data_IF_527758058301
#
_entry.id   IF_527758058301
#
_cell.length_a   1.000
_cell.length_b   1.000
_cell.length_c   1.000
_cell.angle_alpha   90.00
_cell.angle_beta   90.00
_cell.angle_gamma   90.00
#
_symmetry.space_group_name_H-M   'P 1'
#
loop_
_entity.id
_entity.type
_entity.pdbx_description
1 polymer ?
#
# COMPACT_ATOMS: atom_id res chain seq x y z
N UNK A 1 -31.95 38.91 17.61
CA UNK A 1 -31.05 38.20 16.31
C UNK A 1 -32.26 37.72 15.60
N UNK A 2 -32.08 38.14 14.22
CA UNK A 2 -33.54 37.44 12.92
C UNK A 2 -33.55 36.55 12.85
N UNK A 3 -34.62 36.05 12.10
CA UNK A 3 -35.01 35.06 11.97
C UNK A 3 -33.92 34.62 10.81
N UNK A 4 -33.24 35.08 10.38
CA UNK A 4 -32.15 35.09 8.97
C UNK A 4 -31.34 34.63 9.71
N UNK A 5 -30.58 35.36 10.52
CA UNK A 5 -29.24 34.79 11.30
C UNK A 5 -29.04 33.65 11.88
N UNK A 6 -30.27 33.16 12.60
CA UNK A 6 -30.60 31.57 12.65
C UNK A 6 -30.31 30.76 11.52
N UNK A 7 -31.46 30.74 10.71
CA UNK A 7 -31.06 30.28 9.00
C UNK A 7 -29.33 29.97 8.47
N UNK A 8 -28.77 31.32 8.58
CA UNK A 8 -27.38 31.51 8.18
C UNK A 8 -26.52 30.50 8.88
N UNK A 9 -26.71 30.63 10.55
CA UNK A 9 -25.77 29.80 11.40
C UNK A 9 -25.79 28.27 10.82
N UNK A 10 -27.12 27.68 10.56
CA UNK A 10 -27.97 26.57 10.15
C UNK A 10 -26.80 26.05 9.29
N UNK A 11 -27.52 26.67 8.04
CA UNK A 11 -26.41 26.48 6.39
C UNK A 11 -25.03 26.53 7.10
N UNK A 12 -24.28 27.47 7.32
CA UNK A 12 -22.68 27.00 7.76
C UNK A 12 -21.93 26.22 8.66
N UNK A 13 -23.14 25.59 9.98
CA UNK A 13 -22.79 24.61 10.64
C UNK A 13 -23.10 23.24 10.09
N UNK A 14 -24.48 23.34 8.87
CA UNK A 14 -24.62 22.14 7.56
C UNK A 14 -23.13 21.73 6.57
N UNK A 15 -22.84 23.15 6.57
CA UNK A 15 -21.48 22.85 5.63
C UNK A 15 -20.28 22.61 6.04
N UNK A 16 -20.41 23.23 7.49
CA UNK A 16 -18.54 22.71 8.52
C UNK A 16 -18.92 20.73 8.24
N UNK A 17 -20.13 20.22 8.83
CA UNK A 17 -19.99 19.33 9.44
C UNK A 17 -19.70 18.24 8.04
N UNK A 18 -20.09 18.39 7.03
CA UNK A 18 -20.16 17.75 5.18
C UNK A 18 -18.56 18.15 5.29
N UNK A 19 -18.41 18.99 5.57
CA UNK A 19 -16.21 18.82 4.94
C UNK A 19 -15.34 18.02 5.43
N UNK A 20 -15.80 18.24 6.94
CA UNK A 20 -15.00 17.36 7.97
C UNK A 20 -14.68 15.71 7.94
N UNK A 21 -15.86 14.95 7.28
CA UNK A 21 -15.92 14.15 6.86
C UNK A 21 -15.04 12.88 5.43
N UNK A 22 -14.46 14.45 4.93
CA UNK A 22 -13.87 13.83 3.58
C UNK A 22 -12.44 13.67 4.02
N UNK A 23 -11.79 13.68 5.11
CA UNK A 23 -10.52 13.69 5.43
C UNK A 23 -9.73 12.11 5.84
N UNK A 24 -11.16 11.41 5.90
CA UNK A 24 -10.70 10.11 6.80
C UNK A 24 -10.09 9.15 5.91
N UNK A 25 -9.96 8.71 4.49
CA UNK A 25 -9.20 8.35 3.60
C UNK A 25 -7.52 8.32 3.47
N UNK A 26 -7.11 7.57 4.63
CA UNK A 26 -5.34 7.72 4.81
C UNK A 26 -5.49 7.00 3.60
N UNK A 27 -4.14 7.45 2.52
CA UNK A 27 -3.84 6.27 1.76
C UNK A 27 -2.68 5.38 2.63
N UNK A 28 -2.86 4.22 2.34
CA UNK A 28 -1.89 3.37 3.49
C UNK A 28 -0.10 3.43 2.72
N UNK A 29 0.54 3.89 3.87
CA UNK A 29 1.77 4.05 3.84
C UNK A 29 2.57 3.06 2.83
N UNK A 30 2.58 2.08 2.71
CA UNK A 30 2.71 0.89 1.82
C UNK A 30 1.70 0.57 0.61
N UNK A 31 2.02 1.10 -0.79
CA UNK A 31 1.27 0.03 -1.91
C UNK A 31 1.75 -0.93 -2.30
N UNK A 32 0.88 -2.13 -2.42
CA UNK A 32 1.17 -3.44 -3.24
C UNK A 32 0.66 -3.62 -4.83
N UNK A 33 1.39 -3.29 -5.84
CA UNK A 33 0.67 -3.46 -6.76
C UNK A 33 0.91 -4.58 -7.77
N UNK A 34 -0.24 -5.59 -8.48
CA UNK A 34 0.01 -6.28 -9.22
C UNK A 34 1.22 -7.52 -8.64
N UNK A 35 0.58 -8.56 -7.37
CA UNK A 35 0.76 -9.55 -7.13
C UNK A 35 0.49 -10.83 -7.73
N UNK A 36 1.13 -11.55 -8.29
CA UNK A 36 1.24 -12.36 -8.91
C UNK A 36 2.43 -13.64 -8.43
N UNK A 37 2.11 -15.24 -8.42
CA UNK A 37 3.00 -16.20 -8.49
C UNK A 37 3.11 -17.08 -10.39
N UNK A 38 4.23 -17.23 -10.62
CA UNK A 38 4.72 -17.82 -12.00
C UNK A 38 3.66 -19.45 -11.36
N UNK A 39 2.60 -20.04 -12.15
CA UNK A 39 2.96 -21.61 -12.43
C UNK A 39 4.10 -22.23 -12.70
N UNK A 40 4.22 -23.34 -11.77
CA UNK A 40 5.24 -24.17 -11.91
C UNK A 40 4.95 -25.30 -12.55
N UNK A 41 5.59 -26.57 -13.17
CA UNK A 41 5.42 -27.73 -13.99
C UNK A 41 4.88 -28.56 -12.28
N UNK A 42 4.17 -29.98 -12.57
CA UNK A 42 3.65 -30.08 -11.01
C UNK A 42 4.84 -31.01 -10.56
N UNK A 43 5.68 -31.02 -11.02
CA UNK A 43 7.05 -31.62 -10.46
C UNK A 43 8.22 -30.49 -9.45
N UNK A 44 7.88 -29.20 -9.86
CA UNK A 44 8.35 -27.84 -8.85
C UNK A 44 7.93 -28.05 -7.50
N UNK A 45 8.77 -27.83 -6.56
CA UNK A 45 8.37 -28.04 -5.24
C UNK A 45 8.22 -26.55 -4.93
N UNK A 46 9.22 -25.86 -5.44
CA UNK A 46 9.52 -24.56 -5.46
C UNK A 46 8.32 -23.14 -6.16
N UNK A 47 8.09 -22.17 -5.59
CA UNK A 47 7.08 -21.20 -7.19
C UNK A 47 8.01 -19.72 -6.82
N UNK A 48 8.05 -19.01 -7.94
CA UNK A 48 8.31 -17.34 -7.85
C UNK A 48 7.45 -16.93 -7.46
N UNK A 49 6.93 -15.78 -6.46
CA UNK A 49 5.95 -14.74 -6.00
C UNK A 49 6.86 -13.54 -6.69
N UNK A 50 5.91 -12.67 -7.46
CA UNK A 50 6.35 -10.72 -7.62
C UNK A 50 5.15 -10.47 -7.84
N UNK A 51 5.54 -8.84 -6.96
CA UNK A 51 4.58 -7.84 -6.52
C UNK A 51 5.48 -6.62 -7.02
N UNK A 52 4.76 -5.67 -7.02
CA UNK A 52 5.54 -4.68 -6.72
C UNK A 52 5.40 -3.54 -5.20
N UNK A 53 6.46 -3.31 -5.07
CA UNK A 53 5.93 -2.15 -3.31
C UNK A 53 6.35 -0.83 -3.20
N UNK A 54 5.54 -0.01 -3.27
CA UNK A 54 5.62 1.60 -3.17
C UNK A 54 5.49 1.91 -1.93
N UNK A 55 6.70 3.00 -0.98
CA UNK A 55 6.57 3.17 -0.18
C UNK A 55 6.12 4.69 -0.25
N UNK A 56 5.07 5.23 0.24
CA UNK A 56 4.59 6.54 0.03
C UNK A 56 4.62 7.49 0.72
N UNK A 57 5.71 7.09 1.51
CA UNK A 57 5.68 7.76 3.16
C UNK A 57 7.36 8.75 2.88
N UNK A 58 7.58 9.84 3.81
CA UNK A 58 8.82 10.49 2.96
C UNK A 58 10.03 9.74 4.66
N UNK A 59 9.40 8.12 4.95
CA UNK A 59 10.45 7.80 5.92
C UNK A 59 10.92 6.66 5.24
N UNK A 60 12.01 6.28 5.47
CA UNK A 60 12.99 4.75 5.11
C UNK A 60 12.44 3.78 5.53
N UNK A 61 11.69 2.75 4.72
CA UNK A 61 11.48 1.78 5.25
C UNK A 61 12.45 0.10 5.27
N UNK A 62 12.66 -1.02 5.92
CA UNK A 62 12.96 -1.81 5.48
C UNK A 62 11.83 -3.10 5.39
N UNK A 63 11.89 -3.80 4.33
CA UNK A 63 11.59 -5.06 3.76
C UNK A 63 12.13 -6.12 4.80
N UNK A 64 11.94 -6.56 5.94
CA UNK A 64 12.27 -7.65 6.59
C UNK A 64 11.79 -8.93 6.44
N UNK A 65 10.87 -9.56 6.07
CA UNK A 65 10.04 -10.51 5.82
C UNK A 65 8.90 -10.85 5.30
N UNK A 66 8.71 -11.85 4.63
CA UNK A 66 7.44 -12.01 4.10
C UNK A 66 6.73 -13.39 4.26
N UNK A 67 5.59 -14.28 4.14
CA UNK A 67 5.15 -15.52 4.96
C UNK A 67 3.67 -15.09 3.51
N UNK A 68 3.85 -16.86 3.90
CA UNK A 68 2.62 -17.42 2.83
C UNK A 68 1.84 -18.56 3.63
N UNK A 69 0.23 -18.71 4.10
CA UNK A 69 -0.46 -19.47 4.35
C UNK A 69 -0.06 -20.95 3.30
N UNK A 70 0.23 -21.09 1.87
CA UNK A 70 0.49 -21.63 0.85
C UNK A 70 1.63 -22.09 1.29
N UNK A 71 2.60 -21.94 1.82
CA UNK A 71 4.41 -22.17 1.75
C UNK A 71 4.71 -22.29 2.82
N UNK A 72 5.22 -23.65 3.70
CA UNK A 72 5.88 -23.44 4.47
C UNK A 72 7.05 -22.49 4.68
N UNK A 73 8.01 -21.93 3.23
CA UNK A 73 9.19 -21.36 3.72
C UNK A 73 8.74 -20.50 2.55
N UNK A 74 9.32 -18.55 2.47
CA UNK A 74 9.28 -17.82 1.61
C UNK A 74 10.75 -17.47 1.97
N UNK A 75 11.46 -17.41 1.03
CA UNK A 75 12.70 -16.62 0.64
C UNK A 75 12.72 -15.31 -0.06
N UNK A 76 13.42 -14.22 0.40
CA UNK A 76 13.96 -12.85 -0.72
C UNK A 76 14.78 -13.43 -1.26
N UNK A 77 14.88 -13.10 -2.79
CA UNK A 77 16.39 -12.79 -3.62
C UNK A 77 16.31 -11.13 -3.81
N UNK A 78 17.25 -10.69 -3.31
CA UNK A 78 17.61 -9.34 -3.96
C UNK A 78 18.64 -9.54 -5.31
N UNK A 79 18.26 -8.33 -6.19
CA UNK A 79 19.00 -8.26 -7.51
C UNK A 79 18.70 -6.90 -7.96
N UNK A 80 20.11 -6.44 -8.15
CA UNK A 80 20.48 -4.84 -7.66
C UNK A 80 20.89 -4.39 -9.12
N UNK A 81 21.14 -3.00 -9.38
CA UNK A 81 21.28 -3.02 -11.19
C UNK A 81 22.62 -1.82 -10.46
N UNK A 82 23.64 -2.59 -10.64
CA UNK A 82 25.18 -2.04 -9.81
C UNK A 82 26.33 -1.64 -11.10
N UNK A 83 25.83 -0.33 -11.38
CA UNK A 83 27.23 0.23 -13.08
C UNK A 83 26.68 -0.51 -14.29
N UNK A 84 25.06 -0.91 -14.13
CA UNK A 84 24.68 -1.49 -15.11
C UNK A 84 24.96 -3.08 -15.52
N UNK A 85 25.63 -3.43 -14.36
CA UNK A 85 25.21 -5.25 -14.24
C UNK A 85 24.12 -5.25 -13.31
N UNK A 86 23.06 -6.60 -13.14
CA UNK A 86 22.46 -7.22 -12.05
C UNK A 86 23.14 -8.11 -11.69
N UNK A 87 23.22 -7.71 -10.27
CA UNK A 87 23.81 -8.76 -9.58
C UNK A 87 22.72 -8.85 -8.57
N UNK A 88 22.92 -10.56 -7.68
CA UNK A 88 22.46 -11.00 -7.03
C UNK A 88 22.45 -10.91 -5.59
N UNK A 89 22.46 -10.86 -4.59
CA UNK A 89 22.90 -10.59 -3.32
C UNK A 89 21.87 -11.75 -2.24
#
# INVERSE_FOLDING_TARGET
MKLNDRITVLFAGLYFSFACNAIAAGESAFQIENPWVREAPPMASMLAGYLMIKNTTDSVAMLIGVSSPEFRKVEMHRTEVVNGLDIMF
#
